data_IF_465082255633
#
_entry.id   IF_465082255633
#
_cell.length_a   1.000
_cell.length_b   1.000
_cell.length_c   1.000
_cell.angle_alpha   90.00
_cell.angle_beta   90.00
_cell.angle_gamma   90.00
#
_symmetry.space_group_name_H-M   'P 1'
#
loop_
_entity.id
_entity.type
_entity.pdbx_description
1 polymer ?
#
# COMPACT_ATOMS: atom_id res chain seq x y z
N UNK A 1 -29.88 3.26 -23.70
CA UNK A 1 -28.30 2.54 -23.84
C UNK A 1 -28.86 1.43 -24.03
N UNK A 2 -27.82 0.56 -25.17
CA UNK A 2 -27.96 -0.66 -26.07
C UNK A 2 -27.82 -1.65 -24.55
N UNK A 3 -28.49 -3.25 -24.65
CA UNK A 3 -28.27 -3.75 -23.66
C UNK A 3 -26.80 -4.85 -23.93
N UNK A 4 -26.13 -4.50 -24.94
CA UNK A 4 -24.40 -4.72 -24.44
C UNK A 4 -24.12 -3.61 -23.94
N UNK A 5 -23.96 -2.68 -23.74
CA UNK A 5 -23.18 -1.43 -23.82
C UNK A 5 -23.79 -1.70 -22.07
N UNK A 6 -24.80 -2.12 -21.31
CA UNK A 6 -25.35 -2.11 -20.38
C UNK A 6 -24.84 -3.50 -19.54
N UNK A 7 -25.06 -4.20 -20.44
CA UNK A 7 -23.95 -5.43 -19.73
C UNK A 7 -22.43 -5.44 -19.65
N UNK A 8 -21.73 -4.86 -20.71
CA UNK A 8 -20.17 -4.94 -20.32
C UNK A 8 -20.15 -3.86 -19.83
N UNK A 9 -20.91 -2.79 -19.07
CA UNK A 9 -21.02 -1.98 -17.43
C UNK A 9 -21.04 -2.32 -16.48
N UNK A 10 -22.01 -3.59 -16.47
CA UNK A 10 -22.32 -4.33 -15.00
C UNK A 10 -21.08 -5.35 -15.21
N UNK A 11 -20.63 -6.02 -15.98
CA UNK A 11 -19.46 -6.74 -16.03
C UNK A 11 -18.04 -6.53 -15.65
N UNK A 12 -17.88 -4.94 -16.14
CA UNK A 12 -16.89 -4.18 -15.41
C UNK A 12 -17.31 -3.78 -13.89
N UNK A 13 -18.47 -2.99 -13.46
CA UNK A 13 -19.31 -3.21 -12.38
C UNK A 13 -18.61 -4.27 -10.87
N UNK A 14 -18.94 -5.98 -11.89
CA UNK A 14 -18.44 -7.08 -11.36
C UNK A 14 -16.92 -7.40 -11.07
N UNK A 15 -16.01 -7.12 -12.12
CA UNK A 15 -15.19 -7.03 -12.37
C UNK A 15 -14.07 -6.09 -10.65
N UNK A 16 -14.93 -4.90 -10.85
CA UNK A 16 -13.78 -3.85 -9.62
C UNK A 16 -14.24 -4.76 -7.96
N UNK A 17 -15.50 -4.70 -8.22
CA UNK A 17 -15.98 -5.51 -6.86
C UNK A 17 -15.37 -6.87 -6.63
N UNK A 18 -14.46 -7.84 -7.33
CA UNK A 18 -13.78 -8.51 -6.96
C UNK A 18 -12.32 -8.24 -6.92
N UNK A 19 -11.79 -6.87 -7.61
CA UNK A 19 -10.69 -6.51 -7.50
C UNK A 19 -10.43 -6.15 -5.65
N UNK A 20 -11.39 -5.37 -5.26
CA UNK A 20 -12.30 -5.30 -3.90
C UNK A 20 -11.90 -6.13 -3.10
N UNK A 21 -12.41 -7.62 -3.30
CA UNK A 21 -11.89 -8.82 -2.58
C UNK A 21 -10.93 -9.21 -2.46
N UNK A 22 -10.17 -9.53 -3.84
CA UNK A 22 -8.81 -9.28 -3.91
C UNK A 22 -7.96 -8.57 -3.00
N UNK A 23 -8.32 -7.27 -3.05
CA UNK A 23 -7.33 -6.33 -1.89
C UNK A 23 -7.99 -6.84 -0.20
N UNK A 24 -9.19 -7.16 -0.56
CA UNK A 24 -9.58 -7.64 1.10
C UNK A 24 -8.67 -9.06 1.48
N UNK A 25 -8.43 -9.84 0.58
CA UNK A 25 -7.70 -11.00 0.71
C UNK A 25 -6.26 -11.08 0.49
N UNK A 26 -5.55 -10.19 0.43
CA UNK A 26 -4.13 -9.76 0.34
C UNK A 26 -3.19 -10.20 1.33
N UNK A 27 -3.23 -10.08 2.04
CA UNK A 27 -2.55 -11.34 3.36
C UNK A 27 -2.86 -12.50 3.20
N UNK A 28 -3.99 -13.28 2.73
CA UNK A 28 -3.64 -14.96 2.52
C UNK A 28 -2.77 -15.22 1.79
N UNK A 29 -2.68 -13.85 0.16
CA UNK A 29 -1.78 -14.35 -0.50
C UNK A 29 -0.01 -13.52 -0.57
N UNK A 30 0.04 -13.13 0.47
CA UNK A 30 1.18 -12.48 1.24
C UNK A 30 1.49 -11.42 0.31
N UNK A 31 0.47 -10.56 -0.29
CA UNK A 31 0.84 -9.47 -1.58
C UNK A 31 0.00 -8.37 -0.24
N UNK A 32 -0.96 -8.40 0.86
CA UNK A 32 -0.57 -7.30 1.70
C UNK A 32 0.60 -6.62 1.55
N UNK A 33 0.14 -5.02 2.43
CA UNK A 33 1.48 -4.16 1.73
C UNK A 33 2.36 -4.02 3.05
N UNK A 34 2.43 -4.36 4.16
CA UNK A 34 3.22 -4.83 4.99
C UNK A 34 3.64 -6.21 5.63
N UNK A 35 2.98 -7.28 5.02
CA UNK A 35 3.74 -8.94 5.45
C UNK A 35 4.95 -9.04 5.01
N UNK A 36 5.91 -8.46 4.76
CA UNK A 36 7.07 -9.15 3.74
C UNK A 36 7.90 -9.66 4.77
N UNK A 37 7.69 -9.70 6.29
CA UNK A 37 7.81 -10.48 7.01
C UNK A 37 6.73 -10.86 8.09
N UNK A 38 6.40 -12.20 8.23
CA UNK A 38 5.45 -11.99 8.70
C UNK A 38 5.82 -12.04 10.49
N UNK A 39 4.56 -12.12 11.19
CA UNK A 39 4.63 -11.75 12.83
C UNK A 39 6.17 -13.05 13.21
N UNK A 40 5.91 -14.12 12.61
CA UNK A 40 6.43 -15.57 12.78
C UNK A 40 7.90 -15.79 12.02
N UNK A 41 8.54 -14.37 11.27
CA UNK A 41 9.32 -14.65 10.58
C UNK A 41 9.58 -15.56 9.23
N UNK A 42 8.68 -16.12 9.06
CA UNK A 42 8.78 -16.88 7.52
C UNK A 42 8.43 -16.16 6.44
N UNK A 43 8.81 -16.29 5.40
CA UNK A 43 8.70 -15.70 4.10
C UNK A 43 7.13 -15.95 3.43
N UNK A 44 6.56 -14.63 2.50
CA UNK A 44 5.79 -15.42 2.09
C UNK A 44 6.12 -16.01 0.78
N UNK A 45 5.04 -17.46 0.43
CA UNK A 45 5.03 -18.16 -0.59
C UNK A 45 4.69 -17.09 -1.86
N UNK A 46 6.04 -17.39 -2.91
CA UNK A 46 5.99 -16.64 -4.16
C UNK A 46 4.77 -16.98 -4.99
N UNK A 47 4.78 -18.38 -5.15
CA UNK A 47 3.77 -18.85 -5.65
C UNK A 47 2.01 -18.04 -5.99
N UNK A 48 1.56 -17.82 -4.15
CA UNK A 48 0.99 -17.10 -3.64
C UNK A 48 1.16 -15.78 -4.03
N UNK A 49 1.79 -15.06 -3.95
CA UNK A 49 2.26 -13.83 -4.29
C UNK A 49 2.13 -13.55 -5.97
N UNK A 50 2.67 -14.34 -6.88
CA UNK A 50 2.36 -14.28 -8.40
C UNK A 50 0.87 -14.17 -8.95
N UNK A 51 0.04 -15.64 -8.00
CA UNK A 51 -1.00 -15.28 -8.33
C UNK A 51 -1.87 -13.90 -8.09
N UNK A 52 -1.44 -13.74 -7.21
CA UNK A 52 -2.16 -12.39 -6.59
C UNK A 52 -2.12 -11.02 -7.67
N UNK A 53 -0.67 -10.82 -7.88
CA UNK A 53 -0.39 -10.20 -9.30
C UNK A 53 -0.61 -10.37 -10.33
N UNK A 54 -1.28 -11.68 -10.98
CA UNK A 54 -1.43 -12.49 -12.06
C UNK A 54 -3.04 -12.13 -12.28
N UNK A 55 -4.02 -12.12 -10.78
CA UNK A 55 -5.43 -11.63 -10.92
C UNK A 55 -5.32 -10.42 -10.73
N UNK A 56 -4.73 -9.42 -10.14
CA UNK A 56 -4.74 -8.20 -10.00
C UNK A 56 -4.61 -7.41 -11.34
N UNK A 57 -3.63 -7.74 -11.84
CA UNK A 57 -3.32 -7.42 -13.55
C UNK A 57 -4.06 -7.60 -14.57
N UNK A 58 -4.53 -8.96 -14.34
CA UNK A 58 -5.60 -9.83 -15.66
C UNK A 58 -7.07 -8.84 -15.19
N UNK A 59 -7.54 -8.82 -13.75
CA UNK A 59 -8.94 -8.08 -13.74
C UNK A 59 -8.84 -6.61 -14.41
N UNK A 60 -7.62 -5.81 -13.87
CA UNK A 60 -8.25 -4.62 -14.27
C UNK A 60 -7.57 -4.44 -16.26
N UNK A 61 -6.80 -5.50 -16.76
CA UNK A 61 -6.92 -5.43 -18.31
C UNK A 61 -8.13 -6.12 -18.99
N UNK A 62 -8.48 -6.77 -18.14
CA UNK A 62 -10.00 -7.48 -18.04
C UNK A 62 -11.11 -5.86 -18.52
N UNK A 63 -10.72 -5.96 -17.25
CA UNK A 63 -11.79 -4.00 -16.96
C UNK A 63 -11.42 -3.30 -18.14
N UNK A 64 -10.84 -2.88 -18.31
CA UNK A 64 -9.74 -2.07 -19.83
C UNK A 64 -10.63 -2.46 -20.79
N UNK A 65 -10.38 -3.71 -20.99
CA UNK A 65 -11.15 -4.27 -22.37
C UNK A 65 -12.53 -4.19 -22.38
N UNK A 66 -13.14 -4.70 -21.68
CA UNK A 66 -14.72 -5.02 -21.37
C UNK A 66 -15.72 -3.62 -21.27
N UNK A 67 -14.81 -2.56 -20.55
CA UNK A 67 -15.82 -1.34 -20.47
C UNK A 67 -16.18 -0.61 -21.76
N UNK A 68 -17.24 -0.59 -21.95
CA UNK A 68 -17.46 0.15 -23.44
C UNK A 68 -16.74 1.32 -24.06
N UNK A 69 -16.23 1.55 -24.74
CA UNK A 69 -16.27 3.02 -25.40
C UNK A 69 -16.98 4.38 -25.44
N UNK A 70 -18.26 3.91 -25.54
CA UNK A 70 -19.64 4.65 -25.79
C UNK A 70 -19.90 4.90 -24.10
N UNK A 71 -19.19 4.77 -23.34
CA UNK A 71 -19.88 4.67 -22.11
C UNK A 71 -19.79 6.45 -21.75
N UNK A 72 -20.49 7.21 -20.89
CA UNK A 72 -20.62 8.59 -20.53
C UNK A 72 -19.81 9.06 -20.09
N UNK A 73 -18.96 8.28 -18.96
CA UNK A 73 -17.77 8.37 -18.41
C UNK A 73 -16.18 7.25 -18.50
N UNK A 74 -15.41 7.90 -19.13
CA UNK A 74 -14.20 7.33 -19.19
C UNK A 74 -13.44 6.40 -17.73
N UNK A 75 -13.11 5.43 -17.76
CA UNK A 75 -11.86 5.03 -16.44
C UNK A 75 -11.33 5.94 -16.21
N UNK A 76 -10.68 5.91 -15.79
CA UNK A 76 -9.78 6.76 -15.40
C UNK A 76 -8.06 5.95 -15.62
N UNK A 77 -8.32 4.93 -15.71
CA UNK A 77 -7.27 3.98 -16.14
C UNK A 77 -6.05 4.57 -17.08
N UNK A 78 -5.79 5.41 -17.35
CA UNK A 78 -4.70 6.13 -18.37
C UNK A 78 -3.95 7.07 -17.38
N UNK A 79 -2.82 7.91 -17.89
CA UNK A 79 -2.01 8.86 -17.49
C UNK A 79 -2.82 10.36 -17.09
N UNK A 80 -3.75 10.34 -17.84
CA UNK A 80 -4.60 11.73 -17.51
C UNK A 80 -3.44 13.00 -18.35
N UNK A 81 -3.67 14.07 -17.60
CA UNK A 81 -2.74 15.25 -17.81
C UNK A 81 -1.82 14.54 -17.63
N UNK A 82 -0.60 14.48 -19.09
CA UNK A 82 1.11 14.28 -18.52
C UNK A 82 1.59 15.22 -17.67
N UNK A 83 1.65 16.86 -17.89
CA UNK A 83 2.33 17.37 -16.38
C UNK A 83 1.55 17.66 -15.47
N UNK A 84 0.54 17.47 -15.03
CA UNK A 84 -0.27 17.15 -14.10
C UNK A 84 -0.04 16.43 -13.13
N UNK A 85 -0.05 15.00 -14.12
CA UNK A 85 0.21 13.53 -13.36
C UNK A 85 1.70 14.04 -12.98
N UNK A 86 2.70 14.39 -13.49
CA UNK A 86 4.41 14.25 -13.03
C UNK A 86 4.57 15.20 -12.03
N UNK A 87 3.74 16.32 -11.96
CA UNK A 87 3.98 16.96 -10.80
C UNK A 87 3.60 17.04 -9.86
N UNK A 88 1.67 17.05 -9.82
CA UNK A 88 1.10 16.32 -8.97
C UNK A 88 1.81 15.19 -8.43
N UNK A 89 2.32 14.01 -8.94
CA UNK A 89 2.92 12.65 -8.25
C UNK A 89 4.08 12.76 -7.92
N UNK A 90 5.40 13.71 -8.35
CA UNK A 90 6.38 14.13 -7.47
C UNK A 90 5.93 14.45 -6.57
N UNK A 91 5.24 15.81 -6.06
CA UNK A 91 4.90 16.31 -5.44
C UNK A 91 4.40 15.61 -3.96
N UNK A 92 2.95 14.62 -4.45
CA UNK A 92 2.41 13.32 -3.56
C UNK A 92 3.57 12.49 -3.23
N UNK A 93 5.16 12.47 -3.74
CA UNK A 93 5.79 11.70 -3.28
C UNK A 93 6.56 12.33 -2.36
N UNK A 94 6.95 13.43 -2.90
CA UNK A 94 7.66 14.26 -1.79
C UNK A 94 7.15 14.47 -0.47
N UNK A 95 5.88 14.28 -0.58
CA UNK A 95 4.97 14.71 1.00
C UNK A 95 4.97 13.21 1.32
N UNK A 96 4.79 12.15 1.05
CA UNK A 96 4.58 10.66 1.47
C UNK A 96 5.94 10.55 1.96
N UNK A 97 6.84 10.73 1.02
CA UNK A 97 8.18 10.51 1.73
C UNK A 97 8.73 11.60 2.86
N UNK A 98 8.51 13.02 3.13
CA UNK A 98 8.72 13.66 3.85
C UNK A 98 8.02 13.36 5.30
N UNK A 99 6.49 12.48 5.00
CA UNK A 99 5.78 11.97 6.04
C UNK A 99 6.33 10.64 6.86
N UNK A 100 6.79 9.78 5.90
CA UNK A 100 7.67 8.68 6.73
C UNK A 100 8.74 8.85 7.00
N UNK A 101 9.52 9.92 6.89
CA UNK A 101 10.89 9.77 7.56
C UNK A 101 10.54 10.38 9.08
N UNK A 102 9.63 11.72 8.49
CA UNK A 102 9.49 12.51 9.86
C UNK A 102 8.79 11.52 10.86
N UNK A 103 8.02 10.26 10.41
CA UNK A 103 7.27 9.50 11.04
C UNK A 103 8.55 8.52 11.71
N UNK A 104 9.45 8.37 10.97
CA UNK A 104 10.05 7.22 11.76
C UNK A 104 11.30 7.81 12.36
N UNK A 105 11.93 9.39 11.93
CA UNK A 105 12.69 10.03 13.08
C UNK A 105 11.92 10.36 14.52
N UNK A 106 10.38 10.40 14.46
CA UNK A 106 9.54 11.13 15.73
C UNK A 106 9.28 9.77 16.22
N UNK A 107 9.38 8.52 15.79
CA UNK A 107 8.91 7.46 16.67
C UNK A 107 10.15 6.64 17.10
N UNK A 108 11.18 6.68 16.10
CA UNK A 108 12.07 6.07 16.67
C UNK A 108 13.74 6.62 16.75
N UNK A 109 13.50 7.81 16.70
CA UNK A 109 14.71 8.79 16.68
C UNK A 109 16.03 8.85 15.62
N UNK A 110 15.67 8.08 14.57
CA UNK A 110 16.06 7.89 13.47
C UNK A 110 15.51 7.00 11.95
N UNK A 111 16.26 6.91 11.17
CA UNK A 111 15.86 6.01 9.79
C UNK A 111 15.87 4.62 10.03
N UNK A 112 15.52 3.88 9.74
CA UNK A 112 15.79 2.10 10.12
C UNK A 112 15.52 1.75 9.44
N UNK A 113 16.38 1.12 8.25
CA UNK A 113 16.78 1.15 7.02
C UNK A 113 16.48 -0.29 7.14
N UNK A 114 15.63 -1.10 6.36
CA UNK A 114 15.76 -2.99 6.16
C UNK A 114 16.78 -3.45 5.72
N UNK A 115 17.03 -4.85 6.05
CA UNK A 115 17.91 -5.71 5.29
C UNK A 115 17.85 -5.61 3.65
N UNK A 116 19.26 -5.80 3.51
CA UNK A 116 19.41 -5.54 2.12
C UNK A 116 18.30 -6.66 0.94
N UNK A 117 18.48 -7.52 1.56
CA UNK A 117 18.49 -9.00 0.91
C UNK A 117 16.45 -8.75 1.13
N UNK A 118 15.54 -7.98 1.75
CA UNK A 118 14.06 -7.58 1.25
C UNK A 118 14.08 -6.22 0.24
N UNK A 119 14.78 -6.14 -0.12
CA UNK A 119 14.40 -4.73 -1.16
C UNK A 119 13.80 -5.59 -2.25
N UNK A 120 14.19 -6.09 -2.99
CA UNK A 120 13.79 -6.42 -4.67
C UNK A 120 12.54 -6.92 -4.37
N UNK A 121 12.09 -7.70 -3.35
CA UNK A 121 10.78 -8.03 -2.69
C UNK A 121 9.82 -7.26 -2.53
N UNK A 122 10.07 -6.06 -1.84
CA UNK A 122 9.42 -5.03 -1.29
C UNK A 122 9.53 -4.19 -2.01
N UNK A 123 10.33 -3.67 -2.52
CA UNK A 123 9.86 -2.71 -3.31
C UNK A 123 8.84 -3.03 -4.66
N UNK A 124 8.55 -4.16 -5.35
CA UNK A 124 8.36 -4.76 -6.72
C UNK A 124 6.51 -4.99 -5.87
N UNK A 125 7.11 -5.52 -4.48
CA UNK A 125 5.38 -5.43 -3.66
C UNK A 125 4.70 -4.16 -3.99
N UNK A 126 5.90 -2.97 -3.26
CA UNK A 126 4.90 -2.03 -3.14
C UNK A 126 4.47 -1.15 -4.24
N UNK A 127 5.47 -1.31 -5.63
CA UNK A 127 4.92 -0.96 -6.86
C UNK A 127 3.59 -1.72 -7.27
N UNK A 128 3.90 -3.24 -7.58
CA UNK A 128 3.07 -4.03 -8.12
C UNK A 128 1.42 -3.97 -7.23
N UNK A 129 1.22 -3.47 -6.27
CA UNK A 129 0.59 -3.82 -5.18
C UNK A 129 -0.12 -1.90 -5.34
N UNK A 130 0.48 -1.18 -5.38
CA UNK A 130 0.07 0.40 -5.52
C UNK A 130 -0.61 0.35 -6.85
N UNK A 131 0.43 0.05 -8.06
CA UNK A 131 -0.95 -0.25 -9.09
C UNK A 131 -2.39 -0.61 -9.40
N UNK A 132 -2.00 -1.73 -8.44
CA UNK A 132 -3.65 -2.67 -8.62
C UNK A 132 -4.71 -2.45 -7.42
N UNK A 133 -4.26 -0.87 -6.70
CA UNK A 133 -4.89 -0.54 -5.82
C UNK A 133 -5.30 0.65 -6.66
N UNK A 134 -4.56 1.56 -7.13
CA UNK A 134 -4.82 3.06 -7.83
C UNK A 134 -5.40 2.12 -8.86
N UNK A 135 -5.50 1.22 -9.86
CA UNK A 135 -6.22 0.93 -10.98
C UNK A 135 -7.94 0.47 -10.62
N UNK A 136 -8.25 0.00 -9.11
CA UNK A 136 -9.41 -0.56 -9.25
C UNK A 136 -10.01 0.51 -7.90
N UNK A 137 -9.40 1.39 -7.41
CA UNK A 137 -10.37 2.32 -6.66
C UNK A 137 -10.04 3.60 -7.08
N UNK A 138 -8.95 4.33 -7.68
CA UNK A 138 -9.07 5.41 -8.78
C UNK A 138 -9.19 5.27 -9.93
N UNK A 139 -8.98 4.54 -10.67
CA UNK A 139 -9.62 3.73 -11.98
C UNK A 139 -10.62 3.75 -11.89
N UNK A 140 -10.87 2.53 -11.43
CA UNK A 140 -12.56 1.86 -12.05
C UNK A 140 -13.74 2.09 -10.34
N UNK A 141 -13.02 2.43 -9.53
CA UNK A 141 -14.34 2.32 -8.42
C UNK A 141 -14.89 4.01 -8.46
N UNK A 142 -13.63 4.65 -8.56
CA UNK A 142 -13.85 6.09 -8.42
C UNK A 142 -14.77 6.43 -9.85
N UNK A 143 -14.54 6.09 -11.50
CA UNK A 143 -15.29 6.43 -12.17
C UNK A 143 -16.24 5.95 -12.22
N UNK A 144 -17.01 4.70 -11.49
CA UNK A 144 -18.15 4.46 -11.47
C UNK A 144 -19.20 5.50 -10.57
N UNK A 145 -18.35 5.81 -9.36
CA UNK A 145 -18.81 6.78 -8.40
C UNK A 145 -19.41 7.90 -8.99
N UNK A 146 -18.76 8.36 -9.77
CA UNK A 146 -18.75 10.15 -10.57
C UNK A 146 -19.72 9.80 -11.75
N UNK A 147 -19.47 8.41 -12.17
CA UNK A 147 -20.46 8.73 -13.46
C UNK A 147 -21.80 8.05 -12.76
N UNK A 148 -22.51 7.87 -11.53
CA UNK A 148 -23.37 7.41 -11.24
C UNK A 148 -23.89 8.91 -10.45
N UNK A 149 -23.22 10.41 -10.80
CA UNK A 149 -23.71 11.25 -10.59
C UNK A 149 -23.23 11.83 -8.89
N UNK A 150 -22.33 11.45 -8.24
CA UNK A 150 -22.07 11.69 -7.09
C UNK A 150 -20.94 13.09 -7.28
N UNK A 151 -21.17 13.89 -5.95
CA UNK A 151 -20.26 14.55 -6.29
C UNK A 151 -18.85 14.27 -6.28
N UNK A 152 -18.17 14.92 -6.77
CA UNK A 152 -16.47 14.30 -6.87
C UNK A 152 -15.73 14.29 -5.74
N UNK A 153 -16.17 15.15 -4.43
CA UNK A 153 -15.80 15.52 -3.38
C UNK A 153 -16.07 14.10 -2.61
N UNK A 154 -17.60 14.10 -2.88
CA UNK A 154 -18.08 12.51 -2.12
C UNK A 154 -17.56 10.95 -2.69
N UNK A 155 -17.19 11.14 -4.15
CA UNK A 155 -16.84 9.82 -4.88
C UNK A 155 -15.78 9.82 -4.28
N UNK A 156 -14.80 10.68 -4.29
CA UNK A 156 -13.36 10.66 -3.44
C UNK A 156 -13.14 10.04 -2.42
N UNK A 157 -13.91 10.98 -1.15
CA UNK A 157 -14.13 10.10 0.06
C UNK A 157 -14.82 8.38 -0.13
N UNK A 158 -15.68 8.53 -0.55
CA UNK A 158 -16.38 7.07 -0.67
C UNK A 158 -15.56 5.93 -1.04
N UNK A 159 -14.61 5.96 -2.24
CA UNK A 159 -13.38 5.28 -2.55
C UNK A 159 -12.15 5.19 -1.64
N UNK A 160 -12.45 6.43 -0.92
CA UNK A 160 -10.92 6.05 -0.24
C UNK A 160 -11.49 5.25 1.36
N UNK A 161 -12.66 5.52 1.72
CA UNK A 161 -13.11 4.96 2.51
C UNK A 161 -13.07 3.05 2.37
N UNK A 162 -13.55 3.04 0.94
CA UNK A 162 -13.61 1.75 0.41
C UNK A 162 -11.82 0.80 0.80
N UNK A 163 -11.13 1.77 0.00
CA UNK A 163 -9.81 1.43 0.12
C UNK A 163 -9.41 1.60 1.90
N UNK A 164 -9.55 1.77 2.57
CA UNK A 164 -9.16 1.67 3.78
C UNK A 164 -9.91 0.72 4.61
N UNK A 165 -11.14 0.55 4.04
CA UNK A 165 -11.61 -0.89 4.28
C UNK A 165 -11.42 -2.17 3.85
N UNK A 166 -11.12 -2.20 2.90
CA UNK A 166 -10.13 -3.51 1.95
C UNK A 166 -8.94 -3.58 2.59
N UNK A 167 -7.64 -2.52 3.12
CA UNK A 167 -7.04 -3.08 3.59
C UNK A 167 -6.93 -3.40 5.30
N UNK A 168 -7.91 -3.29 5.60
CA UNK A 168 -8.84 -3.75 7.40
C UNK A 168 -7.24 -3.42 7.91
N UNK A 169 -7.00 -2.16 7.91
CA UNK A 169 -5.97 -1.47 9.00
C UNK A 169 -6.90 -0.71 9.94
N UNK A 170 -8.35 -0.95 10.05
CA UNK A 170 -9.06 -0.69 11.34
C UNK A 170 -9.32 -1.72 12.21
N UNK A 171 -8.70 -3.07 11.97
CA UNK A 171 -8.98 -4.39 12.93
C UNK A 171 -8.15 -4.13 14.19
N UNK A 172 -8.58 -4.71 15.11
CA UNK A 172 -8.05 -4.56 16.60
C UNK A 172 -6.79 -5.41 16.62
N UNK A 173 -5.53 -4.39 17.29
CA UNK A 173 -4.04 -4.65 16.83
C UNK A 173 -3.30 -4.45 15.52
N UNK A 174 -3.97 -3.48 14.95
CA UNK A 174 -2.94 -2.51 13.69
C UNK A 174 -3.05 -1.19 14.25
N UNK A 175 -2.05 -0.61 13.90
CA UNK A 175 -1.66 0.99 14.07
C UNK A 175 -2.64 2.41 13.50
N UNK A 176 -2.86 3.00 13.96
CA UNK A 176 -3.50 4.04 13.72
C UNK A 176 -3.07 5.15 13.06
N UNK A 177 -1.68 5.28 12.85
CA UNK A 177 -1.43 5.59 12.22
C UNK A 177 -1.16 5.10 10.94
N UNK A 178 -1.06 4.16 10.46
CA UNK A 178 -1.07 3.44 9.41
C UNK A 178 -2.66 3.45 8.61
N UNK A 179 -3.66 3.18 9.36
CA UNK A 179 -5.02 3.88 9.46
C UNK A 179 -5.39 5.50 8.59
N UNK A 180 -4.65 6.16 9.57
CA UNK A 180 -4.38 7.43 8.86
C UNK A 180 -3.70 7.78 7.53
N UNK A 181 -2.51 7.38 7.54
CA UNK A 181 -1.70 7.22 5.90
C UNK A 181 -2.52 6.45 5.03
N UNK A 182 -3.17 5.84 4.98
CA UNK A 182 -4.31 5.04 4.11
C UNK A 182 -5.41 5.94 3.72
N UNK A 183 -6.08 6.12 4.53
CA UNK A 183 -6.94 7.41 4.22
C UNK A 183 -6.45 8.78 3.45
N UNK A 184 -5.61 9.12 4.45
CA UNK A 184 -4.43 10.17 2.99
C UNK A 184 -4.76 9.99 2.49
N UNK A 185 -3.71 8.66 2.11
CA UNK A 185 -3.24 8.18 0.52
C UNK A 185 -4.44 7.99 -0.34
N UNK A 186 -5.96 7.26 0.24
CA UNK A 186 -7.07 7.33 -0.20
C UNK A 186 -7.41 8.35 -0.98
N UNK A 187 -7.33 9.59 -0.26
CA UNK A 187 -8.24 10.52 -0.60
C UNK A 187 -7.10 11.65 -1.51
N UNK A 188 -6.23 11.84 -1.43
CA UNK A 188 -5.08 12.57 -2.07
C UNK A 188 -5.08 11.77 -3.28
N UNK A 189 -4.38 10.41 -3.53
CA UNK A 189 -4.70 10.13 -4.82
C UNK A 189 -6.20 9.97 -6.03
N UNK A 190 -7.52 9.94 -4.99
CA UNK A 190 -8.76 10.29 -5.54
C UNK A 190 -8.45 11.81 -5.66
N UNK A 191 -8.48 12.55 -4.92
CA UNK A 191 -8.17 14.43 -5.61
C UNK A 191 -7.44 14.34 -6.89
N UNK A 192 -5.92 13.87 -6.69
CA UNK A 192 -5.19 13.81 -7.78
C UNK A 192 -6.00 13.38 -9.18
N UNK A 193 -6.37 11.67 -8.87
CA UNK A 193 -6.95 11.70 -10.23
C UNK A 193 -7.73 12.04 -11.01
N UNK A 194 -8.63 12.47 -10.04
CA UNK A 194 -10.12 13.37 -10.89
C UNK A 194 -9.29 14.46 -11.41
N UNK A 195 -8.40 15.03 -10.97
CA UNK A 195 -7.85 16.73 -11.69
C UNK A 195 -7.10 16.46 -12.10
N UNK A 196 -6.17 15.39 -12.92
CA UNK A 196 -5.49 15.42 -13.76
C UNK A 196 -6.12 14.13 -15.06
N UNK A 197 -7.01 13.64 -14.62
CA UNK A 197 -8.04 12.29 -15.15
C UNK A 197 -7.61 10.84 -15.34
N UNK A 198 -6.73 10.82 -14.16
CA UNK A 198 -5.57 9.12 -14.95
C UNK A 198 -5.30 9.15 -13.59
N UNK A 199 -4.97 7.44 -13.17
CA UNK A 199 -4.12 7.05 -12.28
C UNK A 199 -2.69 7.59 -12.38
N UNK A 200 -2.00 7.93 -12.98
CA UNK A 200 -0.90 7.95 -13.49
C UNK A 200 -0.03 8.67 -12.25
N UNK A 201 -0.26 10.19 -11.97
CA UNK A 201 0.45 10.80 -10.76
C UNK A 201 -0.07 10.25 -9.25
N UNK A 202 -1.45 9.69 -9.24
CA UNK A 202 -1.72 9.07 -7.99
C UNK A 202 -0.75 7.78 -7.85
N UNK A 203 -0.46 6.92 -9.13
CA UNK A 203 0.26 5.79 -8.76
C UNK A 203 1.63 5.86 -8.31
N UNK A 204 2.24 7.25 -9.13
CA UNK A 204 3.44 7.39 -8.58
C UNK A 204 3.90 7.96 -7.24
N UNK A 205 2.85 8.83 -6.53
CA UNK A 205 2.99 8.55 -5.46
C UNK A 205 2.68 7.87 -4.39
N UNK A 206 1.68 7.55 -4.36
CA UNK A 206 1.51 6.10 -3.65
C UNK A 206 2.49 5.28 -3.99
N UNK A 207 2.82 4.72 -5.02
CA UNK A 207 4.03 3.60 -4.83
C UNK A 207 5.34 4.12 -4.14
N UNK A 208 5.78 5.53 -4.81
CA UNK A 208 7.10 6.08 -4.15
C UNK A 208 6.92 6.36 -2.22
N UNK A 209 5.68 6.96 -1.94
CA UNK A 209 5.37 6.77 -0.08
C UNK A 209 4.97 5.57 0.43
N UNK A 210 4.61 4.43 -0.39
CA UNK A 210 5.13 2.80 0.46
C UNK A 210 6.53 2.66 0.36
N UNK A 211 7.33 2.74 -0.70
CA UNK A 211 8.51 2.65 -0.47
C UNK A 211 9.44 3.49 0.54
N UNK A 212 9.04 4.56 0.53
CA UNK A 212 9.64 5.38 1.52
C UNK A 212 9.53 5.22 2.93
N UNK A 213 8.21 4.11 3.31
CA UNK A 213 7.62 4.09 4.60
C UNK A 213 8.21 2.78 5.10
N UNK A 214 8.80 1.54 4.24
CA UNK A 214 9.14 0.62 4.08
C UNK A 214 11.22 0.84 4.07
N UNK A 215 11.40 2.01 3.52
CA UNK A 215 12.86 2.36 3.81
C UNK A 215 12.99 2.87 5.12
N UNK A 216 12.15 3.83 5.41
CA UNK A 216 11.90 4.73 6.38
C UNK A 216 11.74 4.22 8.00
N UNK A 217 11.19 3.10 8.25
CA UNK A 217 10.75 2.52 9.27
C UNK A 217 11.52 0.63 9.24
N UNK A 218 12.06 0.57 8.04
CA UNK A 218 12.76 -1.20 8.09
C UNK A 218 11.53 -1.95 8.70
N UNK A 219 10.41 -2.09 8.70
CA UNK A 219 9.14 -2.70 8.61
C UNK A 219 8.34 -2.86 6.89
N UNK A 220 7.68 -3.47 6.67
CA UNK A 220 6.90 -3.10 5.34
C UNK A 220 5.71 -2.87 6.42
N UNK A 221 5.31 -1.93 6.77
CA UNK A 221 4.38 -1.15 7.36
C UNK A 221 3.49 -1.65 8.79
N UNK A 222 3.65 -2.55 8.91
CA UNK A 222 3.52 -3.25 10.87
C UNK A 222 4.28 -2.75 11.67
N UNK A 223 4.22 -1.85 12.08
CA UNK A 223 4.99 -0.89 13.42
C UNK A 223 4.57 -1.85 14.80
N UNK A 224 5.25 -2.23 15.01
CA UNK A 224 4.93 -3.23 16.43
C UNK A 224 4.53 -1.96 17.51
N UNK A 225 3.72 -2.53 18.55
CA UNK A 225 3.36 -1.28 19.52
C UNK A 225 4.83 -1.15 20.51
N UNK A 226 5.00 -0.15 20.79
CA UNK A 226 5.82 0.66 21.57
C UNK A 226 6.24 -0.31 22.65
N UNK A 227 7.63 -0.81 23.00
CA UNK A 227 8.04 -1.74 23.75
C UNK A 227 8.01 -3.35 23.67
N UNK A 228 7.51 -3.76 22.38
CA UNK A 228 7.13 -5.20 21.38
C UNK A 228 7.81 -5.46 20.64
N UNK A 229 8.66 -4.23 20.28
CA UNK A 229 9.54 -4.46 18.57
C UNK A 229 10.64 -5.35 19.33
N UNK A 230 11.51 -6.15 18.11
CA UNK A 230 12.25 -6.82 18.37
C UNK A 230 13.89 -6.42 18.99
N UNK A 231 13.67 -5.33 18.66
CA UNK A 231 14.81 -4.52 19.42
C UNK A 231 14.49 -3.87 21.23
N UNK A 232 13.48 -3.85 21.10
CA UNK A 232 12.92 -3.40 22.39
C UNK A 232 13.02 -4.04 23.18
N UNK A 233 12.23 -5.99 22.56
CA UNK A 233 12.72 -7.08 23.09
C UNK A 233 13.97 -7.46 23.90
N UNK A 234 14.70 -7.43 22.92
CA UNK A 234 16.25 -7.93 22.85
C UNK A 234 17.02 -6.63 23.64
N UNK A 235 16.82 -5.31 23.74
CA UNK A 235 17.15 -4.44 25.17
C UNK A 235 16.95 -4.62 26.41
N UNK A 236 15.75 -5.23 26.37
CA UNK A 236 14.98 -5.74 27.76
C UNK A 236 15.83 -6.71 28.35
N UNK A 237 16.33 -7.53 27.42
CA UNK A 237 16.85 -8.79 27.58
C UNK A 237 18.21 -9.04 27.52
N UNK A 238 18.85 -7.77 27.14
CA UNK A 238 20.42 -7.66 26.92
C UNK A 238 20.43 -6.86 28.52
N UNK A 239 21.44 -7.01 28.67
CA UNK A 239 22.42 -6.78 30.23
C UNK A 239 22.06 -5.16 29.91
N UNK A 240 21.72 -3.90 30.68
CA UNK A 240 21.75 -2.34 30.74
C UNK A 240 23.22 -2.29 30.34
N UNK A 241 23.64 -0.99 29.44
CA UNK A 241 24.86 -0.15 29.35
C UNK A 241 25.73 -0.21 30.41
N UNK A 242 26.99 -0.78 30.59
CA UNK A 242 27.41 -0.74 32.02
C UNK A 242 27.61 -2.00 33.18
N UNK A 243 26.69 -2.78 32.85
CA UNK A 243 26.62 -4.02 33.52
C UNK A 243 26.87 -5.02 32.81
N UNK A 244 28.10 -5.72 33.59
CA UNK A 244 28.19 -7.06 33.50
C UNK A 244 27.47 -8.38 34.45
N UNK A 245 27.15 -8.96 32.70
CA UNK A 245 26.41 -10.14 33.43
C UNK A 245 27.08 -11.02 34.65
N UNK A 246 26.54 -11.17 35.82
CA UNK A 246 27.10 -12.05 36.69
C UNK A 246 27.11 -13.26 36.91
N UNK A 247 28.25 -13.87 36.04
CA UNK A 247 28.16 -15.54 36.07
C UNK A 247 29.04 -15.88 34.32
N UNK A 248 28.79 -14.51 34.02
CA UNK A 248 29.51 -15.07 32.26
C UNK A 248 31.21 -15.58 32.55
N UNK A 249 31.47 -17.10 32.70
CA UNK A 249 32.91 -17.04 33.12
C UNK A 249 33.94 -16.51 32.07
N UNK A 250 34.78 -15.49 32.35
CA UNK A 250 35.91 -15.11 30.89
C UNK A 250 37.05 -16.66 30.66
N UNK A 251 35.96 -17.27 29.96
CA UNK A 251 36.47 -18.42 29.03
C UNK A 251 37.74 -18.39 28.54
N UNK A 252 38.52 -17.46 28.59
CA UNK A 252 39.60 -16.59 28.34
C UNK A 252 41.51 -16.79 28.96
N UNK A 253 41.11 -17.76 29.86
CA UNK A 253 42.23 -18.31 30.33
C UNK A 253 42.79 -19.33 30.43
N UNK A 254 43.65 -19.87 29.39
CA UNK A 254 44.46 -20.85 29.75
C UNK A 254 44.63 -20.96 27.69
N UNK A 255 46.57 -20.89 27.53
CA UNK A 255 47.64 -21.34 28.44
C UNK A 255 48.81 -20.16 27.83
N UNK A 256 49.42 -20.34 28.27
CA UNK A 256 50.95 -19.94 28.03
C UNK A 256 51.83 -21.28 26.92
#
# INVERSE_FOLDING_TARGET
MELTTTLRVLVTLGIVLILVMLRVDAERFGAAEYDEARRDGHWPSLGRRLAWYALGFGLVIAAAFVYPREATHDLYLGLGDRAGSLIGGLLFAGIGTAQAVGFAVYRYHHVRLPDPRAYPGALLNAVATSFIDEAAFRGILLAFLVGAGLPPLVAITGQALAYALATRLGAPGRDRYMLGLVLFVGFASGLLTVTVGGIGGAFLGHAVTRCAVFLATGHAGQVAPRGREKEDIERKRRTPEGWNAVGARDSNSGDR
#
